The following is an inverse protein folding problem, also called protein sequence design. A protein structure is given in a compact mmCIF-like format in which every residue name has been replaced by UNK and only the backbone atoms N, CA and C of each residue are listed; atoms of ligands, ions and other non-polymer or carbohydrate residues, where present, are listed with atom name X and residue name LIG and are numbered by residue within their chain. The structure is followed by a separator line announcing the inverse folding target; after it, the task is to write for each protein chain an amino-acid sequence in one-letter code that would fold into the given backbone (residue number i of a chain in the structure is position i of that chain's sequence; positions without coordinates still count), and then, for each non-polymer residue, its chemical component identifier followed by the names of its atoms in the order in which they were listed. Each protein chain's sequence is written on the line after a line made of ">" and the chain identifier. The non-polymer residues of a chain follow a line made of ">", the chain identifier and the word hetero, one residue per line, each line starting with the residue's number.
data_IF_523093873738
#
_entry.id   IF_523093873738
#
_cell.length_a   1.000
_cell.length_b   1.000
_cell.length_c   1.000
_cell.angle_alpha   90.00
_cell.angle_beta   90.00
_cell.angle_gamma   90.00
#
_symmetry.space_group_name_H-M   'P 1'
#
loop_
_entity.id
_entity.type
_entity.pdbx_description
1 polymer ?
#
# COMPACT_ATOMS: atom_id res chain seq x y z
N UNK A 1 -23.39 11.98 -3.13
CA UNK A 1 -22.51 13.00 -2.57
C UNK A 1 -22.66 13.12 -0.76
N UNK A 2 -22.94 12.25 -0.10
CA UNK A 2 -22.48 11.64 0.97
C UNK A 2 -21.07 12.04 1.96
N UNK A 3 -21.28 13.30 2.49
CA UNK A 3 -19.49 13.97 2.83
C UNK A 3 -19.03 12.64 3.60
N UNK A 4 -19.82 11.64 4.48
CA UNK A 4 -19.19 10.88 5.21
C UNK A 4 -18.62 10.05 4.29
N UNK A 5 -19.07 9.56 3.35
CA UNK A 5 -18.55 8.42 2.83
C UNK A 5 -17.46 8.71 2.05
N UNK A 6 -17.37 10.03 1.28
CA UNK A 6 -16.29 10.24 0.92
C UNK A 6 -15.08 10.89 1.65
N UNK A 7 -15.13 11.18 3.12
CA UNK A 7 -14.20 11.45 3.82
C UNK A 7 -13.35 9.80 4.94
N UNK A 8 -14.48 8.79 4.83
CA UNK A 8 -14.21 7.65 4.99
C UNK A 8 -13.11 7.13 3.99
N UNK A 9 -13.56 7.45 2.47
CA UNK A 9 -12.68 6.62 1.34
C UNK A 9 -11.12 7.47 1.57
N UNK A 10 -11.27 8.68 1.73
CA UNK A 10 -9.60 9.69 1.25
C UNK A 10 -9.49 9.17 2.55
N UNK A 11 -9.84 8.81 4.06
CA UNK A 11 -8.59 8.01 4.54
C UNK A 11 -8.50 7.28 4.65
N UNK A 12 -9.24 6.16 4.05
CA UNK A 12 -9.19 4.77 4.14
C UNK A 12 -7.75 4.42 3.22
N UNK A 13 -7.95 5.19 1.72
CA UNK A 13 -6.39 5.05 0.91
C UNK A 13 -5.68 5.53 1.28
N UNK A 14 -5.39 6.92 2.30
CA UNK A 14 -4.28 7.96 2.52
C UNK A 14 -4.04 7.24 3.46
N UNK A 15 -4.63 6.45 4.47
CA UNK A 15 -4.01 5.61 5.48
C UNK A 15 -3.06 3.99 4.82
N UNK A 16 -3.63 3.51 3.62
CA UNK A 16 -2.76 2.42 3.38
C UNK A 16 -1.87 2.70 2.28
N UNK A 17 -1.89 3.88 1.93
CA UNK A 17 -0.50 4.50 1.11
C UNK A 17 0.36 5.27 2.21
N UNK A 18 0.25 5.58 3.37
CA UNK A 18 1.20 5.71 4.47
C UNK A 18 1.91 4.81 4.98
N UNK A 19 0.91 3.89 4.93
CA UNK A 19 1.36 2.09 5.05
C UNK A 19 2.67 1.78 4.22
N UNK A 20 2.28 1.69 3.21
CA UNK A 20 3.07 1.29 1.90
C UNK A 20 4.28 2.40 1.71
N UNK A 21 4.51 3.48 2.16
CA UNK A 21 5.76 4.53 2.05
C UNK A 21 6.51 4.27 3.40
N UNK A 22 5.85 3.72 4.49
CA UNK A 22 6.58 3.11 5.84
C UNK A 22 7.49 2.15 5.59
N UNK A 23 6.51 0.97 4.65
CA UNK A 23 7.52 -0.38 4.12
C UNK A 23 8.64 -0.01 3.39
N UNK A 24 8.62 0.99 2.72
CA UNK A 24 9.44 1.00 1.51
C UNK A 24 10.81 1.97 2.39
N UNK A 25 10.51 3.30 3.23
CA UNK A 25 10.95 3.42 4.07
C UNK A 25 12.51 2.28 4.95
N UNK A 26 11.70 1.18 5.72
CA UNK A 26 12.01 0.20 6.40
C UNK A 26 12.77 -0.49 5.65
N UNK A 27 12.32 -0.86 4.36
CA UNK A 27 13.42 -1.49 3.53
C UNK A 27 14.86 -0.90 3.30
N UNK A 28 14.94 0.27 3.45
CA UNK A 28 16.11 0.46 3.60
C UNK A 28 17.34 0.69 4.42
N UNK A 29 15.95 0.77 5.95
CA UNK A 29 16.72 0.96 6.95
C UNK A 29 16.73 -0.18 7.89
N UNK A 30 17.89 -0.79 8.28
CA UNK A 30 18.10 -1.88 9.22
C UNK A 30 17.01 -2.02 10.08
N UNK A 31 16.09 -3.02 10.25
CA UNK A 31 15.76 -3.31 11.44
C UNK A 31 15.09 -4.48 11.70
N UNK A 32 14.50 -4.91 12.87
CA UNK A 32 14.01 -6.28 13.39
C UNK A 32 12.83 -6.85 12.52
N UNK A 33 12.61 -7.76 11.84
CA UNK A 33 11.41 -8.20 11.28
C UNK A 33 10.82 -9.16 12.33
N UNK A 34 11.25 -9.31 13.23
CA UNK A 34 10.35 -9.87 14.39
C UNK A 34 10.23 -8.79 15.23
N UNK A 35 9.66 -8.00 15.40
CA UNK A 35 9.05 -6.77 15.83
C UNK A 35 7.57 -6.91 15.24
N UNK A 36 6.70 -6.75 16.54
CA UNK A 36 5.42 -6.83 16.70
C UNK A 36 5.20 -5.62 15.50
N UNK A 37 5.54 -4.60 15.82
CA UNK A 37 4.95 -3.12 14.51
C UNK A 37 5.09 -3.43 13.40
N UNK A 38 6.52 -4.05 12.91
CA UNK A 38 7.09 -4.16 11.55
C UNK A 38 5.95 -5.88 10.92
N UNK A 39 5.90 -6.25 11.94
CA UNK A 39 4.53 -7.58 11.15
C UNK A 39 3.21 -7.16 11.20
N UNK A 40 2.75 -6.23 12.20
CA UNK A 40 1.55 -5.54 12.04
C UNK A 40 1.17 -4.70 10.73
N UNK A 41 2.60 -3.97 10.43
CA UNK A 41 2.54 -2.81 8.89
C UNK A 41 2.11 -4.11 8.06
N UNK A 42 3.27 -5.17 8.29
CA UNK A 42 3.70 -5.99 6.90
C UNK A 42 1.96 -6.65 6.68
N UNK A 43 1.50 -7.07 7.36
CA UNK A 43 0.02 -8.05 7.85
C UNK A 43 -1.06 -6.72 7.13
N UNK A 44 -0.80 -5.42 7.30
CA UNK A 44 -1.60 -4.63 7.02
C UNK A 44 -1.78 -3.98 5.46
N UNK A 45 -0.59 -4.03 5.30
CA UNK A 45 -0.35 -3.84 3.72
C UNK A 45 -0.03 -5.31 2.59
N UNK A 46 0.25 -6.57 3.30
CA UNK A 46 0.10 -7.80 2.51
C UNK A 46 -1.19 -7.75 1.36
N UNK A 47 -2.44 -7.60 1.99
CA UNK A 47 -3.41 -7.60 1.05
C UNK A 47 -3.39 -7.43 -0.03
N UNK A 48 -2.84 -5.85 0.17
CA UNK A 48 -2.83 -4.54 -1.33
C UNK A 48 -1.44 -5.28 -2.20
N UNK A 49 -0.43 -5.73 -1.30
CA UNK A 49 1.07 -6.14 -2.06
C UNK A 49 0.87 -6.96 -2.69
N UNK A 50 0.90 -8.31 -2.27
CA UNK A 50 0.54 -9.62 -3.02
C UNK A 50 -0.06 -9.83 -4.40
N UNK A 51 -1.65 -9.18 -4.47
CA UNK A 51 -1.69 -9.04 -5.67
C UNK A 51 -1.22 -8.30 -7.09
N UNK A 52 -0.06 -7.41 -6.34
CA UNK A 52 0.51 -6.62 -6.92
C UNK A 52 1.80 -7.25 -7.63
N UNK A 53 2.37 -8.09 -6.60
CA UNK A 53 3.80 -8.65 -6.33
C UNK A 53 3.47 -10.21 -7.39
N UNK A 54 2.26 -10.34 -7.93
CA UNK A 54 1.94 -11.78 -8.17
C UNK A 54 1.86 -11.43 -10.00
N UNK A 55 0.87 -9.62 -9.96
CA UNK A 55 1.01 -9.34 -11.36
C UNK A 55 1.76 -8.89 -12.19
N UNK A 56 3.08 -8.06 -11.17
CA UNK A 56 4.07 -7.41 -11.89
C UNK A 56 5.55 -8.91 -11.71
N UNK A 57 6.00 -9.09 -12.84
CA UNK A 57 7.54 -9.66 -12.99
C UNK A 57 8.46 -9.55 -11.89
N UNK A 58 8.52 -9.49 -10.47
CA UNK A 58 9.41 -8.84 -10.01
C UNK A 58 10.59 -9.88 -9.38
N UNK A 59 10.25 -11.01 -9.70
CA UNK A 59 11.11 -12.02 -9.48
C UNK A 59 12.81 -12.09 -10.36
N UNK A 60 12.82 -11.28 -11.00
CA UNK A 60 13.99 -11.15 -11.99
C UNK A 60 15.30 -9.90 -10.99
N UNK A 61 14.85 -8.85 -10.24
CA UNK A 61 15.30 -7.78 -10.50
C UNK A 61 16.05 -7.52 -8.58
N UNK A 62 15.87 -8.61 -7.92
CA UNK A 62 16.43 -8.44 -6.42
C UNK A 62 15.71 -7.27 -5.83
N UNK A 63 14.98 -6.50 -6.34
CA UNK A 63 14.18 -5.33 -5.58
C UNK A 63 13.09 -5.35 -5.60
N UNK A 64 12.24 -5.47 -4.55
CA UNK A 64 10.82 -5.39 -4.36
C UNK A 64 9.89 -4.09 -5.09
N UNK A 65 10.57 -3.61 -5.99
CA UNK A 65 9.46 -2.64 -6.50
C UNK A 65 7.57 -2.43 -6.51
N UNK A 66 6.62 -3.97 -5.92
CA UNK A 66 5.99 -3.61 -5.47
C UNK A 66 5.21 -2.64 -4.69
N UNK A 67 5.93 -2.17 -3.56
CA UNK A 67 5.53 -0.53 -3.00
C UNK A 67 5.05 0.15 -3.93
N UNK A 68 5.65 0.57 -5.16
CA UNK A 68 5.38 1.49 -6.08
C UNK A 68 4.39 1.51 -6.46
N UNK A 69 4.27 0.49 -7.16
CA UNK A 69 3.58 -0.23 -7.72
C UNK A 69 1.62 0.25 -7.21
N UNK A 70 1.93 -0.50 -6.46
CA UNK A 70 0.77 -0.67 -5.46
C UNK A 70 0.44 1.18 -5.22
N UNK A 71 1.37 1.84 -4.44
CA UNK A 71 1.27 3.51 -4.01
C UNK A 71 0.64 4.01 -5.37
N UNK A 72 0.48 3.91 -6.66
CA UNK A 72 0.14 4.56 -8.02
C UNK A 72 -1.33 4.02 -8.28
N UNK A 73 -1.04 2.72 -8.42
CA UNK A 73 -2.53 1.44 -8.82
C UNK A 73 -3.67 1.85 -7.58
N UNK A 74 -3.15 2.34 -6.13
CA UNK A 74 -4.44 2.95 -5.24
C UNK A 74 -4.59 4.20 -5.48
N UNK A 75 -3.70 5.06 -5.84
CA UNK A 75 -4.18 6.90 -6.02
C UNK A 75 -5.24 6.73 -7.10
N UNK A 76 -4.91 5.93 -8.17
CA UNK A 76 -6.02 5.65 -9.05
C UNK A 76 -7.45 5.23 -8.73
N UNK A 77 -7.37 3.86 -8.44
CA UNK A 77 -8.49 3.31 -7.47
C UNK A 77 -9.22 4.21 -6.66
N UNK A 78 -7.86 5.42 -6.07
CA UNK A 78 -9.03 6.69 -4.79
C UNK A 78 -9.76 7.38 -6.25
N UNK A 79 -9.42 7.91 -7.11
CA UNK A 79 -10.03 8.51 -7.78
C UNK A 79 -11.30 8.47 -8.63
N UNK A 80 -11.14 7.08 -8.89
CA UNK A 80 -11.79 6.58 -10.03
C UNK A 80 -13.16 5.86 -9.39
N UNK A 81 -12.99 5.62 -7.76
CA UNK A 81 -13.83 5.53 -6.95
C UNK A 81 -14.64 6.53 -6.21
N UNK A 82 -13.79 7.97 -6.31
CA UNK A 82 -14.72 8.72 -5.82
C UNK A 82 -15.56 9.69 -7.11
N UNK A 83 -15.04 9.18 -8.80
CA UNK A 83 -15.75 10.04 -9.41
C UNK A 83 -16.95 9.15 -9.49
N UNK A 84 -16.82 7.82 -9.18
CA UNK A 84 -18.04 7.00 -9.55
C UNK A 84 -19.41 7.42 -8.36
N UNK A 85 -19.20 8.01 -7.55
CA UNK A 85 -20.11 7.70 -6.58
C UNK A 85 -20.50 9.37 -6.09
#
# INVERSE_FOLDING_TARGET
>A
MNFLLDRLIHTAFDIIQFLIIIRVILSWVPHDPYSQWVRLLNDATEPVLKPVRQAVPITSMGVDFSPIVAFILLGFLKKVLLAVI
#
